data_IF_590590609409
#
_entry.id   IF_590590609409
#
_cell.length_a   1.000
_cell.length_b   1.000
_cell.length_c   1.000
_cell.angle_alpha   90.00
_cell.angle_beta   90.00
_cell.angle_gamma   90.00
#
_symmetry.space_group_name_H-M   'P 1'
#
loop_
_entity.id
_entity.type
_entity.pdbx_description
1 polymer ?
#
# COMPACT_ATOMS: atom_id res chain seq x y z
N UNK A 1 9.20 -17.55 -22.01
CA UNK A 1 10.05 -18.37 -23.06
C UNK A 1 9.77 -18.57 -24.39
N UNK A 2 10.99 -17.60 -25.46
CA UNK A 2 10.62 -17.49 -26.24
C UNK A 2 11.97 -18.17 -26.97
N UNK A 3 11.18 -19.57 -27.38
CA UNK A 3 12.00 -20.21 -28.13
C UNK A 3 11.91 -20.19 -29.53
N UNK A 4 13.58 -19.61 -29.87
CA UNK A 4 13.79 -19.89 -31.47
C UNK A 4 14.88 -20.82 -31.02
N UNK A 5 14.74 -21.93 -32.23
CA UNK A 5 15.26 -23.10 -32.47
C UNK A 5 17.06 -23.10 -32.19
N UNK A 6 17.76 -23.69 -31.52
CA UNK A 6 19.00 -23.63 -31.33
C UNK A 6 19.59 -22.35 -30.59
N UNK A 7 18.88 -21.85 -29.74
CA UNK A 7 19.99 -20.94 -28.63
C UNK A 7 18.88 -20.94 -27.16
N UNK A 8 19.09 -21.39 -25.93
CA UNK A 8 18.46 -21.12 -24.98
C UNK A 8 19.36 -19.54 -24.61
N UNK A 9 18.85 -18.40 -24.93
CA UNK A 9 19.15 -17.11 -24.24
C UNK A 9 18.53 -17.17 -22.93
N UNK A 10 19.73 -17.00 -22.18
CA UNK A 10 19.05 -16.36 -20.66
C UNK A 10 18.49 -14.72 -20.64
N UNK A 11 17.06 -14.35 -20.16
CA UNK A 11 17.04 -13.16 -20.15
C UNK A 11 17.10 -12.62 -18.76
N UNK A 12 17.66 -11.53 -18.73
CA UNK A 12 17.65 -10.88 -17.78
C UNK A 12 17.09 -9.82 -17.45
N UNK A 13 16.20 -9.57 -17.68
CA UNK A 13 15.21 -8.31 -17.91
C UNK A 13 14.02 -8.48 -19.15
N UNK A 14 12.79 -8.05 -18.79
CA UNK A 14 12.35 -7.43 -20.03
C UNK A 14 11.11 -6.23 -19.67
N UNK A 15 11.06 -5.60 -20.38
CA UNK A 15 10.02 -4.62 -20.32
C UNK A 15 8.84 -4.33 -21.82
N UNK A 16 7.38 -4.03 -21.05
CA UNK A 16 6.45 -4.00 -22.13
C UNK A 16 6.79 -2.13 -22.67
N UNK A 17 6.59 -1.91 -23.62
CA UNK A 17 6.29 0.23 -23.79
C UNK A 17 5.35 -0.02 -24.80
N UNK A 18 3.83 0.30 -24.50
CA UNK A 18 2.99 0.57 -24.84
C UNK A 18 2.88 1.94 -25.56
N UNK A 19 3.23 2.32 -27.02
CA UNK A 19 3.07 3.71 -27.71
C UNK A 19 2.13 3.57 -28.29
N UNK A 20 0.87 4.69 -28.42
CA UNK A 20 -0.12 5.01 -29.07
C UNK A 20 0.13 5.06 -30.60
N UNK A 21 1.16 5.29 -31.07
CA UNK A 21 1.72 5.47 -32.14
C UNK A 21 2.61 4.39 -33.04
N UNK A 22 3.12 3.37 -32.07
CA UNK A 22 4.20 2.60 -31.92
C UNK A 22 3.88 0.91 -31.84
N UNK A 23 2.34 1.07 -31.40
CA UNK A 23 1.80 -0.98 -30.78
C UNK A 23 2.76 -0.82 -29.77
N UNK A 24 2.06 -1.79 -28.97
CA UNK A 24 2.75 -3.10 -27.84
C UNK A 24 4.21 -3.45 -28.39
N UNK A 25 5.31 -3.60 -27.89
CA UNK A 25 6.45 -4.10 -27.74
C UNK A 25 7.27 -4.54 -26.68
N UNK A 26 7.45 -5.35 -26.89
CA UNK A 26 8.68 -6.17 -25.84
C UNK A 26 10.19 -5.63 -25.80
N UNK A 27 10.52 -5.09 -24.95
CA UNK A 27 12.34 -5.01 -25.02
C UNK A 27 12.67 -6.60 -24.05
N UNK A 28 13.51 -6.67 -24.22
CA UNK A 28 14.36 -8.20 -23.39
C UNK A 28 16.04 -7.81 -23.73
N UNK A 29 16.20 -7.86 -22.82
CA UNK A 29 17.97 -7.80 -22.63
C UNK A 29 18.33 -9.08 -22.10
N UNK A 30 19.31 -9.43 -22.96
CA UNK A 30 19.86 -10.85 -22.65
C UNK A 30 20.74 -10.93 -21.61
N UNK A 31 21.56 -12.11 -21.01
CA UNK A 31 22.68 -12.33 -20.27
C UNK A 31 24.41 -11.83 -21.01
N UNK A 32 23.43 -11.83 -22.67
CA UNK A 32 25.22 -11.08 -23.49
C UNK A 32 24.75 -9.10 -23.55
N UNK A 33 24.03 -9.01 -22.71
CA UNK A 33 23.42 -7.27 -23.06
C UNK A 33 23.17 -7.05 -24.01
N UNK A 34 23.13 -8.27 -24.97
CA UNK A 34 22.04 -7.75 -26.17
C UNK A 34 20.97 -7.36 -26.50
N UNK A 35 20.31 -6.13 -26.66
CA UNK A 35 18.77 -5.82 -26.50
C UNK A 35 17.89 -6.19 -27.64
N UNK A 36 16.79 -7.53 -27.51
CA UNK A 36 15.95 -7.83 -28.49
C UNK A 36 14.57 -7.04 -28.33
N UNK A 37 14.10 -6.69 -28.91
CA UNK A 37 13.09 -5.89 -29.51
C UNK A 37 11.80 -6.71 -30.45
N UNK A 38 11.17 -6.97 -29.89
CA UNK A 38 10.03 -7.69 -30.51
C UNK A 38 8.16 -7.08 -30.62
N UNK A 39 7.28 -6.53 -31.68
CA UNK A 39 6.31 -5.96 -31.43
C UNK A 39 5.41 -6.95 -30.78
N UNK A 40 4.74 -6.73 -29.85
CA UNK A 40 3.41 -8.19 -29.48
C UNK A 40 1.98 -7.58 -30.45
N UNK A 41 2.05 -8.76 -31.47
CA UNK A 41 0.73 -8.63 -32.44
C UNK A 41 -0.18 -8.77 -32.04
N UNK A 42 -0.97 -8.93 -30.26
CA UNK A 42 -2.08 -9.20 -30.01
C UNK A 42 -2.66 -7.85 -28.96
N UNK A 43 -3.94 -7.58 -29.46
CA UNK A 43 -4.59 -6.89 -29.10
C UNK A 43 -5.61 -7.57 -28.39
N UNK A 44 -4.79 -8.43 -26.91
CA UNK A 44 -5.83 -8.56 -25.66
C UNK A 44 -5.13 -7.98 -25.08
N UNK A 45 -6.44 -6.92 -24.60
CA UNK A 45 -6.07 -6.42 -23.03
C UNK A 45 -6.16 -7.52 -22.07
N UNK A 46 -4.75 -7.95 -21.27
CA UNK A 46 -5.51 -8.58 -20.37
C UNK A 46 -6.18 -7.52 -19.50
N UNK A 47 -7.39 -8.56 -18.55
CA UNK A 47 -8.07 -7.80 -17.52
C UNK A 47 -7.20 -6.87 -16.75
N UNK A 48 -7.29 -5.50 -16.36
CA UNK A 48 -6.22 -4.66 -15.28
C UNK A 48 -6.62 -5.80 -14.17
N UNK A 49 -4.71 -6.12 -13.48
CA UNK A 49 -4.70 -6.63 -12.20
C UNK A 49 -5.37 -5.50 -11.37
N UNK A 50 -5.93 -5.87 -10.24
CA UNK A 50 -6.79 -5.04 -9.06
C UNK A 50 -5.88 -3.83 -8.69
N UNK A 51 -4.85 -3.45 -8.58
CA UNK A 51 -3.34 -2.32 -8.69
C UNK A 51 -3.73 -1.08 -9.63
N UNK A 52 -4.65 -1.46 -11.15
CA UNK A 52 -4.30 -0.66 -12.15
C UNK A 52 -5.51 0.20 -12.68
N UNK A 53 -6.41 0.60 -11.29
CA UNK A 53 -7.76 1.24 -11.52
C UNK A 53 -7.16 2.76 -11.19
N UNK A 54 -6.48 3.42 -12.05
CA UNK A 54 -6.89 4.90 -12.18
C UNK A 54 -8.63 5.31 -12.37
N UNK A 55 -8.65 5.02 -11.01
CA UNK A 55 -10.07 5.87 -10.60
C UNK A 55 -9.69 6.61 -9.22
N UNK A 56 -9.63 7.59 -10.27
CA UNK A 56 -10.26 9.26 -8.97
C UNK A 56 -11.12 8.85 -8.26
N UNK A 57 -10.64 8.85 -6.89
CA UNK A 57 -11.61 8.96 -5.92
C UNK A 57 -11.32 7.50 -4.95
N UNK A 58 -10.13 6.94 -4.91
CA UNK A 58 -10.09 6.63 -3.73
C UNK A 58 -9.10 7.50 -2.80
N UNK A 59 -9.80 7.85 -1.88
CA UNK A 59 -9.27 8.33 -0.95
C UNK A 59 -8.29 7.37 -0.10
N UNK A 60 -6.92 7.89 -0.39
CA UNK A 60 -5.74 6.94 -0.16
C UNK A 60 -5.57 7.59 1.27
N UNK A 61 -5.65 6.80 2.19
CA UNK A 61 -5.09 6.95 3.39
C UNK A 61 -3.99 7.53 3.41
N UNK A 62 -3.55 8.75 2.51
CA UNK A 62 -2.28 9.06 2.30
C UNK A 62 -2.34 9.50 3.84
N UNK A 63 -1.19 9.15 5.36
CA UNK A 63 -0.80 9.43 6.02
C UNK A 63 -0.93 10.89 6.61
N UNK A 64 -1.61 11.67 7.38
CA UNK A 64 -2.21 12.64 7.15
C UNK A 64 -1.30 13.72 7.24
N UNK A 65 -0.36 13.79 7.27
CA UNK A 65 1.33 14.28 7.57
C UNK A 65 2.03 14.97 6.21
N UNK A 66 1.03 14.26 4.92
CA UNK A 66 1.79 14.72 4.02
C UNK A 66 0.23 15.70 3.01
N UNK A 67 -0.35 15.93 3.29
CA UNK A 67 -1.72 16.54 2.69
C UNK A 67 -1.23 17.95 2.17
N UNK A 68 -0.23 18.68 2.48
CA UNK A 68 0.35 19.69 2.64
C UNK A 68 0.72 20.22 1.00
N UNK A 69 1.00 19.38 0.38
CA UNK A 69 1.49 19.54 -1.48
C UNK A 69 0.63 19.26 -2.72
N UNK A 70 0.11 19.97 -2.92
CA UNK A 70 -1.06 19.77 -4.15
C UNK A 70 -0.10 18.42 -5.39
N UNK A 71 -0.16 17.77 -5.42
CA UNK A 71 -0.21 16.95 -6.48
C UNK A 71 0.69 15.78 -6.13
N UNK A 72 1.13 14.72 -6.89
CA UNK A 72 2.18 13.62 -7.10
C UNK A 72 3.38 14.34 -6.34
N UNK A 73 4.31 13.96 -5.91
CA UNK A 73 5.36 14.45 -5.16
C UNK A 73 6.72 14.54 -6.64
N UNK A 74 6.38 14.25 -7.26
CA UNK A 74 6.74 14.46 -8.38
C UNK A 74 6.76 15.65 -8.99
N UNK A 75 5.65 16.12 -8.92
CA UNK A 75 5.25 17.68 -9.28
C UNK A 75 6.33 18.68 -8.85
N UNK A 76 6.02 17.94 -7.42
CA UNK A 76 6.52 19.05 -6.38
C UNK A 76 8.39 19.25 -6.59
N UNK A 77 8.71 17.96 -6.77
CA UNK A 77 10.21 18.38 -7.15
C UNK A 77 10.50 18.62 -8.44
N UNK A 78 9.43 18.10 -9.57
CA UNK A 78 9.94 19.28 -11.02
C UNK A 78 9.52 21.14 -10.81
N UNK A 79 8.88 21.40 -9.79
CA UNK A 79 8.69 22.44 -9.35
C UNK A 79 9.94 23.19 -9.13
N UNK A 80 10.73 22.87 -8.24
CA UNK A 80 12.38 23.31 -7.83
C UNK A 80 13.02 23.03 -9.16
N UNK A 81 12.85 22.22 -10.23
CA UNK A 81 13.70 21.87 -10.87
C UNK A 81 13.73 22.46 -12.02
N UNK A 82 12.29 23.22 -12.27
CA UNK A 82 12.28 24.29 -13.73
C UNK A 82 12.80 25.66 -13.59
N UNK A 83 13.28 25.74 -14.71
CA UNK A 83 14.46 26.74 -15.29
C UNK A 83 13.63 27.85 -16.08
N UNK A 84 14.21 29.23 -15.38
CA UNK A 84 13.85 30.28 -15.51
C UNK A 84 14.50 31.00 -16.39
N UNK A 85 15.95 30.69 -16.53
CA UNK A 85 16.67 30.84 -17.93
C UNK A 85 17.51 30.55 -18.43
N UNK A 86 18.06 30.15 -19.73
CA UNK A 86 19.06 29.12 -20.23
C UNK A 86 20.55 29.74 -20.29
N UNK A 87 21.79 28.75 -20.43
CA UNK A 87 22.67 29.25 -21.02
C UNK A 87 22.85 30.28 -22.21
N UNK A 88 23.28 31.79 -22.22
CA UNK A 88 23.32 32.15 -23.17
C UNK A 88 24.21 31.43 -24.12
N UNK A 89 23.43 30.93 -25.36
CA UNK A 89 24.29 30.77 -26.40
C UNK A 89 24.61 31.67 -27.67
N UNK A 90 25.96 31.64 -27.93
CA UNK A 90 26.64 32.52 -28.38
C UNK A 90 25.59 32.80 -30.18
N UNK A 91 25.39 33.31 -30.58
CA UNK A 91 24.22 33.27 -31.83
C UNK A 91 25.45 34.33 -32.61
N UNK A 92 26.10 33.06 -33.09
CA UNK A 92 27.18 34.06 -34.19
C UNK A 92 26.89 33.86 -35.28
N UNK A 93 25.59 34.97 -35.74
CA UNK A 93 25.26 35.76 -36.83
C UNK A 93 25.71 36.42 -37.16
N UNK A 94 26.57 36.68 -38.23
CA UNK A 94 27.36 37.40 -39.15
C UNK A 94 28.60 38.59 -38.25
N UNK A 95 29.87 37.72 -38.05
CA UNK A 95 30.90 38.50 -37.85
C UNK A 95 31.86 37.38 -38.98
N UNK A 96 32.11 37.28 -39.85
CA UNK A 96 33.86 36.64 -40.27
C UNK A 96 34.73 37.81 -39.69
N UNK A 97 35.37 37.41 -39.16
CA UNK A 97 36.85 38.09 -39.25
C UNK A 97 37.47 38.89 -37.65
N UNK A 98 36.61 38.80 -37.15
CA UNK A 98 36.98 39.07 -35.72
C UNK A 98 36.90 37.75 -34.13
N UNK A 99 38.25 37.72 -33.99
CA UNK A 99 38.11 36.99 -32.91
C UNK A 99 37.36 37.68 -31.57
N UNK A 100 36.30 37.11 -30.93
CA UNK A 100 35.80 37.57 -29.64
C UNK A 100 36.75 38.56 -28.92
N UNK A 101 35.86 39.97 -28.31
CA UNK A 101 37.19 40.62 -27.30
C UNK A 101 36.89 39.51 -26.20
N UNK A 102 38.05 39.75 -25.72
CA UNK A 102 38.76 38.97 -24.30
C UNK A 102 37.60 39.69 -23.43
N UNK A 103 36.89 40.44 -23.40
CA UNK A 103 35.62 41.01 -22.51
C UNK A 103 34.50 40.09 -22.75
N UNK A 104 33.88 40.10 -23.81
CA UNK A 104 32.67 39.21 -23.91
C UNK A 104 33.09 37.83 -23.92
N UNK A 105 34.33 37.08 -24.00
CA UNK A 105 34.69 35.91 -23.34
C UNK A 105 34.29 35.84 -21.75
N UNK A 106 35.05 36.42 -21.36
CA UNK A 106 34.95 36.62 -20.03
C UNK A 106 33.18 36.83 -19.44
N UNK A 107 32.53 38.19 -19.73
CA UNK A 107 31.06 38.05 -19.74
C UNK A 107 30.51 37.20 -20.06
N UNK A 108 30.50 36.12 -20.68
CA UNK A 108 29.85 34.89 -21.30
C UNK A 108 30.35 34.02 -20.17
N UNK A 109 31.15 33.59 -19.90
CA UNK A 109 31.95 32.67 -19.10
C UNK A 109 31.24 33.22 -17.60
N UNK A 110 30.92 33.96 -17.13
CA UNK A 110 30.62 34.90 -15.82
C UNK A 110 28.95 34.43 -15.79
N UNK A 111 28.38 34.82 -17.10
CA UNK A 111 26.51 34.58 -17.12
C UNK A 111 26.70 33.29 -16.99
N UNK A 112 27.80 31.84 -17.80
CA UNK A 112 27.17 30.57 -18.10
C UNK A 112 27.62 30.21 -16.63
N UNK A 113 28.61 30.86 -15.81
CA UNK A 113 28.94 30.50 -14.34
C UNK A 113 27.57 30.68 -13.51
N UNK A 114 26.96 31.85 -13.07
CA UNK A 114 26.11 32.32 -12.53
C UNK A 114 25.02 31.84 -13.32
N UNK A 115 24.45 31.11 -14.58
CA UNK A 115 23.32 30.37 -14.35
C UNK A 115 23.56 29.20 -13.89
N UNK A 116 24.62 28.43 -14.09
CA UNK A 116 24.98 27.10 -13.41
C UNK A 116 25.08 27.05 -11.95
N UNK A 117 25.31 27.79 -10.97
CA UNK A 117 25.23 28.02 -9.85
C UNK A 117 23.42 28.02 -9.74
N UNK A 118 23.32 29.16 -9.75
CA UNK A 118 21.52 29.44 -9.68
C UNK A 118 20.46 28.77 -10.09
N UNK A 119 20.34 28.06 -11.57
CA UNK A 119 19.31 27.29 -12.06
C UNK A 119 19.52 25.85 -11.93
N UNK A 120 20.91 25.23 -11.99
CA UNK A 120 20.75 24.23 -11.66
C UNK A 120 21.76 23.51 -10.42
N UNK A 121 22.74 23.86 -9.75
CA UNK A 121 23.43 23.40 -8.61
C UNK A 121 22.43 23.71 -7.73
N UNK A 122 22.12 25.14 -7.36
CA UNK A 122 21.35 25.37 -5.70
C UNK A 122 19.51 24.69 -6.05
N UNK A 123 19.34 24.61 -7.37
CA UNK A 123 17.73 24.13 -7.57
C UNK A 123 18.00 22.27 -7.69
N UNK A 124 18.98 21.68 -7.89
CA UNK A 124 19.07 20.05 -8.06
C UNK A 124 19.68 19.99 -6.04
N UNK A 125 20.29 20.61 -5.60
CA UNK A 125 20.76 20.89 -4.36
C UNK A 125 19.24 20.71 -3.26
N UNK A 126 18.16 21.88 -3.62
CA UNK A 126 17.19 21.56 -3.12
C UNK A 126 16.59 20.44 -3.33
N UNK A 127 16.16 20.32 -4.53
CA UNK A 127 15.55 18.82 -4.59
C UNK A 127 16.30 17.37 -4.23
N UNK A 128 17.77 17.61 -3.99
CA UNK A 128 18.26 16.49 -3.20
C UNK A 128 17.84 16.38 -1.71
N UNK A 129 17.38 17.74 -1.00
CA UNK A 129 16.95 17.99 0.56
C UNK A 129 15.39 17.26 0.34
N UNK A 130 14.62 17.62 -0.46
CA UNK A 130 13.36 17.14 -0.28
C UNK A 130 13.54 16.17 -0.61
N UNK A 131 13.73 15.03 -1.29
CA UNK A 131 13.98 13.68 -1.31
C UNK A 131 14.61 13.20 -0.27
N UNK A 132 15.59 13.71 0.01
CA UNK A 132 16.04 12.87 1.02
C UNK A 132 15.33 13.17 2.73
N UNK A 133 14.87 14.55 2.95
CA UNK A 133 13.56 14.59 3.81
C UNK A 133 12.69 13.47 3.28
N UNK A 134 11.68 13.42 2.41
CA UNK A 134 10.72 12.91 2.14
C UNK A 134 11.19 11.27 2.43
N UNK A 135 12.37 10.31 2.24
CA UNK A 135 13.09 9.68 2.93
C UNK A 135 12.62 8.87 3.84
N UNK A 136 13.29 9.71 4.99
CA UNK A 136 13.71 9.54 6.54
C UNK A 136 12.07 9.86 6.89
N UNK A 137 11.17 10.37 5.99
CA UNK A 137 9.93 10.48 6.51
C UNK A 137 9.17 9.08 6.50
N UNK A 138 9.19 8.45 5.24
CA UNK A 138 8.60 7.29 4.60
C UNK A 138 9.23 6.12 5.73
N UNK A 139 10.40 6.23 5.70
CA UNK A 139 11.18 5.27 6.62
C UNK A 139 10.60 5.31 8.05
N UNK A 140 10.40 6.03 8.78
CA UNK A 140 9.87 6.64 9.72
C UNK A 140 8.36 6.15 9.96
N UNK A 141 7.73 6.27 9.26
CA UNK A 141 6.63 5.67 8.81
C UNK A 141 6.19 4.40 8.62
N UNK A 142 7.22 3.75 7.78
CA UNK A 142 7.34 1.98 7.58
C UNK A 142 7.53 1.34 8.95
N UNK A 143 8.47 1.89 9.42
CA UNK A 143 8.69 1.79 11.03
C UNK A 143 8.10 1.72 11.68
N UNK A 144 6.71 2.56 12.01
CA UNK A 144 5.77 2.82 13.16
C UNK A 144 4.77 1.61 12.64
N UNK A 145 4.19 1.65 10.92
CA UNK A 145 3.01 0.51 10.96
C UNK A 145 3.64 -0.92 10.80
N UNK A 146 4.79 -1.18 11.09
CA UNK A 146 5.22 -2.57 11.36
C UNK A 146 5.13 -3.05 12.62
N UNK A 147 5.35 -2.11 13.57
CA UNK A 147 5.27 -1.98 15.09
C UNK A 147 3.79 -1.91 15.43
N UNK A 148 2.61 -0.77 14.50
CA UNK A 148 1.55 -1.09 14.89
C UNK A 148 0.90 -2.58 14.46
N UNK A 149 1.40 -2.91 13.69
CA UNK A 149 1.04 -4.33 12.87
C UNK A 149 1.12 -5.45 13.64
N UNK A 150 2.47 -5.39 14.25
CA UNK A 150 3.07 -6.12 15.20
C UNK A 150 2.16 -6.31 16.22
N UNK A 151 1.52 -5.28 17.11
CA UNK A 151 0.73 -4.95 18.05
C UNK A 151 -0.78 -5.84 17.62
N UNK A 152 -1.20 -5.81 16.92
CA UNK A 152 -2.43 -5.97 16.37
C UNK A 152 -2.45 -7.34 16.03
N UNK A 153 -1.36 -7.98 16.10
CA UNK A 153 -1.28 -9.50 15.43
C UNK A 153 -1.15 -10.03 17.40
N UNK A 154 -0.63 -9.33 17.96
CA UNK A 154 -0.33 -9.75 19.53
C UNK A 154 -1.65 -9.73 20.24
N UNK A 155 -2.38 -8.80 19.96
CA UNK A 155 -3.98 -8.13 20.52
C UNK A 155 -4.82 -9.47 19.51
N UNK A 156 -4.77 -9.66 18.81
CA UNK A 156 -5.77 -10.69 17.99
C UNK A 156 -5.26 -11.78 18.83
N UNK A 157 -3.99 -12.32 19.42
CA UNK A 157 -3.78 -13.47 19.61
C UNK A 157 -4.64 -13.78 20.60
N UNK A 158 -4.16 -12.69 22.03
CA UNK A 158 -4.85 -12.57 23.29
C UNK A 158 -6.38 -12.53 23.09
N UNK A 159 -6.82 -12.05 22.26
CA UNK A 159 -8.48 -12.14 21.86
C UNK A 159 -8.97 -13.20 21.92
N UNK A 160 -8.56 -14.53 20.94
CA UNK A 160 -8.66 -15.61 20.18
C UNK A 160 -8.12 -16.20 21.69
N UNK A 161 -7.24 -16.46 22.15
CA UNK A 161 -7.14 -17.30 23.42
C UNK A 161 -8.41 -16.76 24.47
N UNK A 162 -8.87 -15.44 24.88
CA UNK A 162 -9.73 -15.57 25.75
C UNK A 162 -10.83 -15.81 25.12
N UNK A 163 -11.33 -15.63 23.80
CA UNK A 163 -12.62 -16.18 23.47
C UNK A 163 -12.78 -18.09 23.61
N UNK A 164 -11.60 -18.50 23.13
CA UNK A 164 -11.82 -19.96 23.81
C UNK A 164 -11.45 -20.54 25.20
N UNK A 165 -10.85 -19.69 26.21
CA UNK A 165 -11.02 -19.71 27.86
C UNK A 165 -12.43 -19.34 27.91
N UNK A 166 -13.38 -18.72 27.07
CA UNK A 166 -14.95 -18.47 27.15
C UNK A 166 -15.80 -19.49 26.97
N UNK A 167 -15.45 -20.27 26.05
CA UNK A 167 -15.88 -21.15 24.79
C UNK A 167 -15.69 -22.60 26.13
N UNK A 168 -14.82 -22.71 26.49
CA UNK A 168 -14.29 -23.83 27.40
C UNK A 168 -15.94 -23.07 28.95
N UNK A 169 -15.69 -22.28 29.52
CA UNK A 169 -16.42 -22.58 30.43
C UNK A 169 -18.12 -22.10 30.40
N UNK A 170 -18.38 -21.68 29.04
CA UNK A 170 -19.51 -21.77 28.75
C UNK A 170 -20.46 -23.55 28.33
N UNK A 171 -18.99 -24.27 27.68
CA UNK A 171 -19.15 -25.92 27.66
C UNK A 171 -19.66 -26.36 28.89
N UNK A 172 -18.60 -26.18 30.28
CA UNK A 172 -19.22 -26.27 31.86
C UNK A 172 -20.07 -25.52 32.21
N UNK A 173 -20.41 -24.49 32.31
CA UNK A 173 -21.63 -24.25 32.42
C UNK A 173 -23.15 -24.72 32.01
N UNK A 174 -22.77 -25.34 30.70
CA UNK A 174 -24.16 -26.31 30.18
C UNK A 174 -24.34 -27.25 30.66
N UNK A 175 -23.22 -27.84 30.88
CA UNK A 175 -23.31 -29.22 31.40
C UNK A 175 -24.09 -28.84 32.89
N UNK A 176 -23.88 -28.25 33.79
CA UNK A 176 -24.08 -27.77 35.12
C UNK A 176 -25.66 -27.53 34.70
N UNK A 177 -26.29 -26.77 33.89
CA UNK A 177 -27.64 -26.40 33.62
C UNK A 177 -28.28 -27.72 33.56
N UNK A 178 -27.68 -28.83 32.65
CA UNK A 178 -27.92 -29.80 31.75
C UNK A 178 -28.51 -30.79 33.40
N UNK A 179 -27.44 -30.82 34.51
CA UNK A 179 -27.56 -31.61 35.00
C UNK A 179 -29.12 -30.76 36.20
N UNK A 180 -28.70 -29.52 36.68
CA UNK A 180 -30.26 -29.25 37.44
C UNK A 180 -31.13 -29.51 36.69
N UNK A 181 -31.16 -28.82 35.00
CA UNK A 181 -32.67 -29.79 34.63
C UNK A 181 -32.50 -31.57 35.43
N UNK A 182 -32.23 -31.96 35.19
CA UNK A 182 -32.28 -33.55 35.10
C UNK A 182 -32.66 -33.55 37.12
N UNK A 183 -32.47 -32.42 37.64
CA UNK A 183 -32.61 -32.37 38.97
C UNK A 183 -34.01 -32.10 39.17
N UNK A 184 -34.44 -31.03 38.64
CA UNK A 184 -35.54 -30.67 38.13
C UNK A 184 -36.59 -31.35 37.89
N UNK A 185 -36.26 -32.31 37.17
CA UNK A 185 -37.21 -33.38 36.71
C UNK A 185 -37.26 -34.85 37.79
N UNK A 186 -36.26 -34.79 38.71
CA UNK A 186 -36.57 -35.55 39.44
C UNK A 186 -37.14 -35.52 40.84
N UNK A 187 -37.46 -33.94 40.92
CA UNK A 187 -38.37 -33.27 42.51
C UNK A 187 -39.30 -33.54 42.01
N UNK A 188 -40.18 -33.15 40.36
CA UNK A 188 -41.29 -33.04 40.45
C UNK A 188 -41.87 -34.32 40.38
N UNK A 189 -41.12 -35.65 40.24
CA UNK A 189 -41.88 -36.81 40.13
C UNK A 189 -41.83 -37.20 41.46
N UNK A 190 -41.10 -36.69 42.38
CA UNK A 190 -41.36 -37.10 43.94
C UNK A 190 -42.24 -36.16 44.37
N UNK A 191 -42.35 -34.71 43.80
CA UNK A 191 -43.50 -33.79 44.38
C UNK A 191 -44.80 -34.83 43.86
N UNK A 192 -44.98 -35.41 42.54
CA UNK A 192 -46.17 -36.10 42.41
C UNK A 192 -46.86 -37.42 42.69
N UNK A 193 -45.65 -38.05 43.64
CA UNK A 193 -45.93 -39.44 44.45
C UNK A 193 -45.91 -39.44 45.87
N UNK A 194 -45.75 -37.53 46.38
CA UNK A 194 -46.40 -36.96 47.35
C UNK A 194 -47.59 -37.47 47.52
N UNK A 195 -48.05 -38.31 49.03
CA UNK A 195 -49.84 -38.38 48.56
C UNK A 195 -49.99 -37.34 49.26
N UNK A 196 -50.20 -36.20 48.64
CA UNK A 196 -51.31 -35.24 48.52
C UNK A 196 -52.60 -35.53 49.21
N UNK A 197 -53.06 -35.70 50.01
CA UNK A 197 -54.40 -35.32 50.39
C UNK A 197 -55.42 -34.58 49.03
N UNK A 198 -55.91 -35.10 48.50
CA UNK A 198 -57.14 -34.93 47.54
C UNK A 198 -57.63 -33.79 47.83
N UNK A 199 -58.52 -32.46 47.34
CA UNK A 199 -59.30 -31.47 48.23
C UNK A 199 -60.65 -32.22 48.55
N UNK A 200 -61.15 -33.21 47.92
CA UNK A 200 -62.16 -34.22 48.49
C UNK A 200 -61.89 -34.72 49.98
N UNK A 201 -60.64 -35.01 50.15
CA UNK A 201 -59.74 -35.81 51.32
C UNK A 201 -59.85 -34.99 51.97
N UNK A 202 -59.30 -33.79 51.78
CA UNK A 202 -59.03 -32.81 52.89
C UNK A 202 -60.28 -32.51 53.62
N UNK A 203 -61.59 -32.36 52.40
CA UNK A 203 -62.74 -31.53 53.21
C UNK A 203 -63.27 -32.49 53.83
N UNK A 204 -62.92 -34.18 53.44
CA UNK A 204 -63.97 -35.37 54.61
C UNK A 204 -62.85 -35.22 55.48
N UNK A 205 -61.65 -34.91 56.11
CA UNK A 205 -61.09 -35.08 56.78
C UNK A 205 -61.79 -33.52 58.03
N UNK A 206 -62.15 -32.61 57.44
CA UNK A 206 -62.37 -31.24 57.50
C UNK A 206 -64.06 -31.64 58.76
N UNK A 207 -64.85 -32.61 57.96
CA UNK A 207 -66.25 -32.69 58.41
C UNK A 207 -66.23 -34.04 59.27
N UNK A 208 -65.27 -35.02 59.26
CA UNK A 208 -64.79 -35.85 60.56
C UNK A 208 -63.91 -35.47 61.89
N UNK A 209 -63.96 -34.14 61.66
CA UNK A 209 -63.62 -33.40 63.00
C UNK A 209 -64.46 -32.45 63.80
#
# INVERSE_FOLDING_TARGET
FLLTSDNIIRLQGFWIISNISLGTAMICITSGFDCIVRPLLITIRPPPLLCSQTESNVTEIVPHVLADVKGPFEHYIQSFLRRDSANPLLLNSSRKDSSPSSEECLQLLSRATQVFREEYLLKQDLARQEIQRRVKLLIAQKEKQLEDLQYCKEEKKSLTEMAERLAEKFEEAKKQEDLINRLKGILRSFHTQLPALSESERDMKKELQ
#
